data_IF_005238737575
#
_entry.id   IF_005238737575
#
_cell.length_a   1.000
_cell.length_b   1.000
_cell.length_c   1.000
_cell.angle_alpha   90.00
_cell.angle_beta   90.00
_cell.angle_gamma   90.00
#
_symmetry.space_group_name_H-M   'P 1'
#
loop_
_entity.id
_entity.type
_entity.pdbx_description
1 polymer ?
#
# COMPACT_ATOMS: atom_id res chain seq x y z
N UNK A 1 34.68 -31.53 -21.26
CA UNK A 1 32.92 -31.64 -20.83
C UNK A 1 33.00 -31.19 -19.56
N UNK A 2 32.45 -30.05 -18.74
CA UNK A 2 31.97 -29.98 -17.30
C UNK A 2 31.02 -29.08 -16.92
N UNK A 3 30.43 -31.29 -16.84
CA UNK A 3 28.34 -30.80 -16.43
C UNK A 3 28.43 -29.42 -15.14
N UNK A 4 27.73 -29.04 -15.64
CA UNK A 4 26.91 -27.70 -14.50
C UNK A 4 26.22 -28.68 -13.91
N UNK A 5 26.43 -28.91 -12.15
CA UNK A 5 25.34 -28.88 -11.37
C UNK A 5 24.02 -27.90 -11.30
N UNK A 6 23.06 -28.41 -11.56
CA UNK A 6 21.67 -27.15 -11.68
C UNK A 6 21.50 -27.79 -10.01
N UNK A 7 21.50 -26.19 -9.09
CA UNK A 7 21.29 -26.29 -7.97
C UNK A 7 19.87 -25.90 -7.89
N UNK A 8 18.85 -26.60 -8.15
CA UNK A 8 17.27 -26.64 -8.09
C UNK A 8 16.82 -26.27 -6.43
N UNK A 9 17.34 -25.34 -5.72
CA UNK A 9 16.36 -25.39 -4.32
C UNK A 9 15.28 -25.38 -4.64
N UNK A 10 14.74 -26.79 -4.28
CA UNK A 10 13.21 -27.17 -3.75
C UNK A 10 13.14 -26.54 -2.11
N UNK A 11 12.21 -25.29 -2.22
CA UNK A 11 11.72 -24.87 -0.99
C UNK A 11 10.88 -25.85 -0.71
N UNK A 12 11.12 -26.74 0.06
CA UNK A 12 10.00 -27.98 0.74
C UNK A 12 10.04 -27.05 1.86
N UNK A 13 9.31 -26.17 2.22
CA UNK A 13 9.20 -25.03 3.47
C UNK A 13 7.70 -26.00 3.63
N UNK A 14 7.02 -26.55 4.96
CA UNK A 14 5.64 -27.72 5.15
C UNK A 14 4.29 -26.31 5.17
N UNK A 15 3.80 -26.02 3.97
CA UNK A 15 2.60 -25.93 3.61
C UNK A 15 1.43 -25.20 4.88
N UNK A 16 1.84 -25.53 6.33
CA UNK A 16 1.20 -25.42 7.29
C UNK A 16 2.61 -24.26 8.46
N UNK A 17 3.85 -24.45 8.25
CA UNK A 17 4.34 -23.52 9.12
C UNK A 17 4.31 -22.10 9.08
N UNK A 18 4.36 -21.42 9.99
CA UNK A 18 4.59 -20.09 9.78
C UNK A 18 5.30 -19.64 8.95
N UNK A 19 5.29 -18.30 8.72
CA UNK A 19 6.57 -17.99 7.64
C UNK A 19 7.59 -17.34 8.30
N UNK A 20 8.49 -17.55 7.78
CA UNK A 20 10.05 -17.23 7.91
C UNK A 20 10.74 -15.78 7.82
N UNK A 21 11.29 -15.20 7.95
CA UNK A 21 11.48 -13.67 7.83
C UNK A 21 11.64 -13.47 6.24
N UNK A 22 12.52 -14.49 5.72
CA UNK A 22 12.85 -13.93 4.63
C UNK A 22 11.80 -14.09 3.51
N UNK A 23 10.87 -15.28 3.83
CA UNK A 23 9.13 -15.82 3.20
C UNK A 23 8.50 -14.15 3.83
N UNK A 24 8.72 -13.89 4.94
CA UNK A 24 7.83 -12.56 5.23
C UNK A 24 8.10 -11.19 4.28
N UNK A 25 9.40 -11.30 4.26
CA UNK A 25 10.39 -10.20 2.90
C UNK A 25 9.41 -10.60 1.42
N UNK A 26 9.43 -12.08 1.26
CA UNK A 26 9.33 -12.34 0.09
C UNK A 26 7.60 -11.79 -0.56
N UNK A 27 6.48 -12.15 0.65
CA UNK A 27 5.49 -11.50 0.26
C UNK A 27 4.97 -9.99 0.47
N UNK A 28 6.22 -9.24 0.96
CA UNK A 28 5.84 -8.13 1.41
C UNK A 28 6.33 -7.23 -0.51
N UNK A 29 7.87 -7.75 -1.37
CA UNK A 29 8.51 -7.37 -2.26
C UNK A 29 6.84 -7.64 -3.01
N UNK A 30 6.42 -8.65 -3.54
CA UNK A 30 5.62 -8.99 -4.14
C UNK A 30 4.45 -7.99 -4.01
N UNK A 31 3.74 -8.22 -3.07
CA UNK A 31 2.44 -7.40 -2.61
C UNK A 31 2.64 -5.51 -2.93
N UNK A 32 4.15 -5.15 -2.24
CA UNK A 32 4.85 -3.78 -2.70
C UNK A 32 4.83 -3.49 -4.22
N UNK A 33 5.33 -4.69 -5.38
CA UNK A 33 5.22 -4.21 -6.44
C UNK A 33 3.83 -4.36 -7.15
N UNK A 34 2.79 -5.01 -6.91
CA UNK A 34 1.78 -5.18 -7.57
C UNK A 34 1.05 -3.68 -6.99
N UNK A 35 1.34 -3.56 -5.52
CA UNK A 35 0.68 -2.09 -5.23
C UNK A 35 1.27 -0.91 -5.68
N UNK A 36 2.86 -0.82 -6.17
CA UNK A 36 3.44 0.60 -6.87
C UNK A 36 2.96 0.26 -8.21
N UNK A 37 2.55 -1.12 -8.96
CA UNK A 37 1.82 -0.86 -10.11
C UNK A 37 0.62 -0.08 -10.39
N UNK A 38 -0.20 -0.69 -8.62
CA UNK A 38 -1.55 -0.07 -9.09
C UNK A 38 -1.68 1.51 -8.94
N UNK A 39 -0.40 2.18 -8.50
CA UNK A 39 0.07 3.70 -8.03
C UNK A 39 0.36 4.35 -9.24
N UNK A 40 1.05 3.72 -10.17
CA UNK A 40 1.59 4.29 -11.34
C UNK A 40 0.78 3.77 -12.93
N UNK A 41 0.50 2.34 -13.03
CA UNK A 41 -0.15 2.33 -14.13
C UNK A 41 -2.15 2.71 -13.95
N UNK A 42 -2.72 2.34 -12.73
CA UNK A 42 -4.02 2.70 -12.72
C UNK A 42 -4.47 4.32 -12.22
N UNK A 43 -3.31 4.53 -10.79
CA UNK A 43 -3.78 5.96 -10.95
C UNK A 43 -2.88 7.46 -11.23
N UNK A 44 -1.53 6.63 -12.25
CA UNK A 44 -0.91 7.30 -12.98
C UNK A 44 -0.32 8.65 -11.88
N UNK A 45 -0.04 8.62 -10.73
CA UNK A 45 0.61 9.36 -10.14
C UNK A 45 2.33 9.50 -9.90
N UNK A 46 2.38 10.52 -10.22
CA UNK A 46 4.11 11.26 -10.03
C UNK A 46 4.45 11.75 -9.15
N UNK A 47 3.76 11.62 -8.07
CA UNK A 47 4.47 12.30 -7.06
C UNK A 47 3.58 11.03 -5.98
N UNK A 48 4.35 10.64 -4.78
CA UNK A 48 3.75 9.68 -3.87
C UNK A 48 4.03 9.81 -2.38
N UNK A 49 3.04 10.25 -1.79
CA UNK A 49 3.24 10.72 -0.15
C UNK A 49 2.84 8.69 0.07
N UNK A 50 3.46 7.98 1.54
CA UNK A 50 3.38 6.86 1.90
C UNK A 50 3.45 7.07 3.66
N UNK A 51 2.15 6.70 4.05
CA UNK A 51 1.78 7.23 5.63
C UNK A 51 1.77 5.03 5.62
N UNK A 52 2.84 5.04 6.73
CA UNK A 52 3.13 3.47 7.55
C UNK A 52 3.41 3.24 8.59
N UNK A 53 3.14 2.19 8.92
CA UNK A 53 3.19 2.20 10.62
C UNK A 53 4.88 2.20 10.54
N UNK A 54 5.61 1.93 11.80
CA UNK A 54 7.11 1.75 12.28
C UNK A 54 7.42 0.25 12.40
N UNK A 55 6.31 -1.05 11.90
CA UNK A 55 6.95 -1.81 12.33
C UNK A 55 7.94 -2.36 10.34
N UNK A 56 8.64 -3.50 11.07
CA UNK A 56 9.62 -3.71 10.24
C UNK A 56 8.87 -4.60 8.54
N UNK A 57 7.77 -5.18 8.66
CA UNK A 57 6.99 -5.89 7.45
C UNK A 57 6.36 -4.74 7.05
N UNK A 58 5.58 -3.51 7.53
CA UNK A 58 4.95 -2.13 6.41
C UNK A 58 5.73 -1.61 6.09
N UNK A 59 7.23 -1.40 6.79
CA UNK A 59 8.09 -0.86 6.11
C UNK A 59 8.65 -1.59 5.41
N UNK A 60 8.97 -2.91 5.59
CA UNK A 60 9.29 -3.53 4.23
C UNK A 60 8.61 -3.62 2.50
N UNK A 61 7.01 -3.92 2.96
CA UNK A 61 6.31 -3.42 2.17
C UNK A 61 6.56 -1.81 1.48
N UNK A 62 6.47 -0.61 2.03
CA UNK A 62 6.65 0.24 1.70
C UNK A 62 7.84 0.73 0.73
N UNK A 63 8.99 0.36 1.55
CA UNK A 63 9.94 0.22 0.40
C UNK A 63 9.76 -0.39 -0.71
N UNK A 64 9.50 -1.89 -1.00
CA UNK A 64 8.97 -2.57 -1.87
C UNK A 64 8.29 -1.70 -3.25
N UNK A 65 7.02 -1.04 -2.54
CA UNK A 65 6.08 -0.10 -3.44
C UNK A 65 6.71 0.66 -3.76
N UNK A 66 7.66 2.16 -2.46
CA UNK A 66 8.18 2.81 -3.42
C UNK A 66 9.04 2.25 -4.52
N UNK A 67 10.08 1.40 -4.25
CA UNK A 67 11.00 0.62 -5.29
C UNK A 67 10.31 0.69 -6.66
N UNK A 68 9.03 -0.32 -7.20
CA UNK A 68 8.28 0.05 -8.28
C UNK A 68 8.42 1.60 -8.38
N UNK A 69 7.61 2.36 -7.92
CA UNK A 69 7.10 3.20 -8.13
C UNK A 69 8.27 4.81 -8.56
N UNK A 70 9.45 4.65 -8.07
CA UNK A 70 10.85 5.35 -8.36
C UNK A 70 11.32 4.67 -10.01
N UNK A 71 10.85 3.10 -9.96
CA UNK A 71 12.05 2.00 -11.14
C UNK A 71 11.00 2.74 -12.26
N UNK A 72 9.41 3.00 -12.47
CA UNK A 72 8.87 3.70 -13.06
C UNK A 72 9.17 4.23 -13.88
N UNK A 73 9.21 5.72 -12.68
CA UNK A 73 9.14 6.79 -13.01
C UNK A 73 10.46 7.37 -13.22
N UNK A 74 12.08 6.65 -13.09
CA UNK A 74 13.17 6.78 -13.77
C UNK A 74 13.19 7.54 -14.86
N UNK A 75 12.58 7.34 -15.70
CA UNK A 75 13.11 7.97 -16.83
C UNK A 75 12.91 9.66 -16.63
N UNK A 76 11.74 10.15 -16.28
CA UNK A 76 11.45 11.67 -15.91
C UNK A 76 12.84 12.24 -15.17
N UNK A 77 13.47 10.98 -14.42
CA UNK A 77 13.99 11.91 -13.73
C UNK A 77 15.76 11.91 -14.68
N UNK A 78 16.05 10.94 -14.98
CA UNK A 78 17.20 10.91 -16.33
C UNK A 78 16.79 12.08 -17.28
N UNK A 79 15.92 12.68 -17.69
CA UNK A 79 15.70 13.67 -18.31
C UNK A 79 15.86 14.78 -17.72
N UNK A 80 15.66 15.20 -16.93
CA UNK A 80 16.18 16.44 -15.77
C UNK A 80 17.35 16.19 -15.88
N UNK A 81 17.94 15.31 -15.11
CA UNK A 81 19.63 15.32 -15.84
C UNK A 81 20.17 15.65 -16.33
N UNK A 82 19.39 14.64 -17.86
CA UNK A 82 20.48 15.17 -19.41
C UNK A 82 20.52 17.05 -19.15
N UNK A 83 19.23 17.83 -19.04
CA UNK A 83 19.12 19.47 -18.90
C UNK A 83 19.98 19.66 -17.97
N UNK A 84 20.34 19.25 -16.99
CA UNK A 84 21.36 19.88 -15.77
C UNK A 84 19.90 20.83 -14.90
N UNK A 85 19.23 20.03 -14.75
CA UNK A 85 18.08 20.57 -13.93
C UNK A 85 17.87 19.21 -12.84
N UNK A 86 18.10 19.36 -11.41
CA UNK A 86 17.68 18.68 -10.16
C UNK A 86 16.32 17.96 -10.64
N UNK A 87 16.24 17.27 -10.32
CA UNK A 87 14.95 15.76 -10.43
C UNK A 87 14.13 16.84 -8.92
N UNK A 88 12.76 16.88 -9.00
CA UNK A 88 11.86 17.03 -8.21
C UNK A 88 11.72 15.64 -7.40
N UNK A 89 11.57 15.59 -6.08
CA UNK A 89 11.25 15.06 -4.84
C UNK A 89 10.06 14.58 -5.01
N UNK A 90 9.76 13.37 -5.40
CA UNK A 90 8.46 12.46 -5.75
C UNK A 90 7.86 11.89 -4.97
N UNK A 91 8.64 11.06 -4.01
CA UNK A 91 8.56 10.36 -3.09
C UNK A 91 8.93 10.80 -1.55
N UNK A 92 7.44 10.92 -0.63
CA UNK A 92 7.82 10.95 0.72
C UNK A 92 7.34 9.68 1.35
N UNK A 93 8.35 9.32 2.12
CA UNK A 93 7.43 8.47 3.17
C UNK A 93 7.64 8.76 4.85
N UNK A 94 6.72 8.33 5.35
CA UNK A 94 6.63 9.05 7.00
C UNK A 94 6.07 7.45 7.39
N UNK A 95 7.01 7.42 8.35
CA UNK A 95 6.55 5.49 9.50
C UNK A 95 6.41 6.17 10.90
N UNK A 96 5.25 6.23 10.73
CA UNK A 96 4.69 6.37 12.19
C UNK A 96 4.81 5.82 13.50
N UNK A 97 5.30 6.77 14.36
CA UNK A 97 5.79 5.85 16.02
C UNK A 97 4.83 6.29 16.75
N UNK A 98 4.62 5.95 18.40
CA UNK A 98 3.42 6.96 19.04
C UNK A 98 3.62 7.99 19.34
N UNK A 99 4.72 8.92 18.83
CA UNK A 99 4.86 10.18 18.89
C UNK A 99 4.67 11.18 17.58
N UNK A 100 4.49 10.16 17.04
CA UNK A 100 4.29 11.16 15.02
C UNK A 100 3.11 12.08 15.24
N UNK A 101 3.07 12.78 14.82
CA UNK A 101 2.46 14.33 14.35
C UNK A 101 1.70 13.83 12.77
N UNK A 102 0.21 13.17 13.10
CA UNK A 102 -0.32 13.10 11.52
C UNK A 102 -0.07 14.26 11.01
N UNK A 103 -0.42 15.47 11.20
CA UNK A 103 0.05 17.10 10.51
C UNK A 103 1.06 16.99 9.93
N UNK A 104 2.45 17.05 11.11
CA UNK A 104 3.24 16.61 9.82
C UNK A 104 3.84 16.32 8.79
N UNK A 105 3.01 15.04 8.79
CA UNK A 105 3.23 13.29 8.07
C UNK A 105 2.37 14.23 6.94
N UNK A 106 0.96 14.59 6.96
CA UNK A 106 0.42 15.02 6.05
C UNK A 106 0.60 16.22 5.22
N UNK A 107 1.30 16.90 5.86
CA UNK A 107 1.84 18.46 5.37
C UNK A 107 2.86 17.89 4.41
N UNK A 108 3.89 16.81 4.57
CA UNK A 108 4.74 16.34 3.67
C UNK A 108 4.29 15.96 2.02
N UNK A 109 2.43 15.37 2.59
CA UNK A 109 2.02 14.80 1.38
C UNK A 109 0.96 15.22 0.54
N UNK A 110 0.76 17.02 0.82
CA UNK A 110 -0.75 17.38 0.37
C UNK A 110 -0.24 18.04 -1.11
N UNK A 111 1.05 18.41 -1.73
CA UNK A 111 1.30 18.47 -2.96
C UNK A 111 1.45 16.91 -3.58
N UNK A 112 1.24 15.87 -3.15
CA UNK A 112 1.67 14.67 -3.81
C UNK A 112 0.19 14.13 -4.20
N UNK A 113 0.13 13.44 -5.88
CA UNK A 113 -0.92 13.05 -6.51
C UNK A 113 -1.23 12.05 -5.69
N UNK A 114 -0.65 10.88 -5.23
CA UNK A 114 -1.33 9.93 -4.38
C UNK A 114 -0.91 9.96 -3.29
N UNK A 115 -1.57 9.28 -1.88
CA UNK A 115 -1.14 9.14 -0.80
C UNK A 115 -1.43 7.81 -0.70
N UNK A 116 -0.81 7.02 0.12
CA UNK A 116 -0.91 5.42 0.14
C UNK A 116 -0.86 5.39 2.00
N UNK A 117 -1.55 4.45 2.41
CA UNK A 117 -1.80 4.33 3.55
C UNK A 117 -1.38 2.63 3.35
N UNK A 118 -0.18 2.53 4.41
CA UNK A 118 0.16 1.15 4.98
C UNK A 118 0.35 0.42 5.60
N UNK A 119 -0.80 0.38 6.98
CA UNK A 119 -1.36 0.10 8.43
C UNK A 119 -1.64 -1.38 8.26
N UNK A 120 -0.96 -2.09 9.31
CA UNK A 120 -1.24 -3.32 9.56
C UNK A 120 0.04 -4.11 10.11
N UNK A 121 0.06 -5.68 9.89
CA UNK A 121 1.22 -6.18 10.51
C UNK A 121 1.85 -5.92 11.87
N UNK A 122 2.63 -5.63 12.20
CA UNK A 122 2.93 -6.04 13.79
C UNK A 122 2.07 -5.24 15.08
N UNK A 123 1.70 -4.29 14.34
CA UNK A 123 0.85 -3.15 15.12
C UNK A 123 -0.77 -3.44 15.46
N UNK A 124 -0.71 -2.81 16.48
CA UNK A 124 -2.70 -3.78 16.86
C UNK A 124 -3.39 -3.32 16.15
N UNK A 125 -4.86 -3.30 15.85
CA UNK A 125 -5.85 -2.96 15.31
C UNK A 125 -6.41 -1.98 15.78
N UNK A 126 -6.06 -0.90 16.97
CA UNK A 126 -6.55 -0.65 17.51
C UNK A 126 -5.79 1.11 17.18
N UNK A 127 -4.39 0.50 17.53
CA UNK A 127 -3.17 1.91 16.78
C UNK A 127 -3.34 2.03 15.51
N UNK A 128 -3.42 0.87 14.70
CA UNK A 128 -3.45 1.18 13.12
C UNK A 128 -5.17 2.19 12.50
N UNK A 129 -5.90 1.66 13.05
CA UNK A 129 -7.37 1.99 12.89
C UNK A 129 -7.08 3.92 13.60
N UNK A 130 -6.57 3.70 14.93
CA UNK A 130 -6.49 5.37 14.81
C UNK A 130 -5.55 5.86 13.84
N UNK A 131 -4.56 5.27 13.53
CA UNK A 131 -3.78 6.15 12.60
C UNK A 131 -4.13 6.41 11.33
N UNK A 132 -4.99 5.54 10.91
CA UNK A 132 -5.63 5.74 9.43
C UNK A 132 -6.41 6.69 9.76
N UNK A 133 -7.70 6.91 11.17
CA UNK A 133 -8.11 7.76 11.07
C UNK A 133 -7.37 9.51 11.32
N UNK A 134 -6.75 9.66 11.76
CA UNK A 134 -6.04 10.60 12.45
C UNK A 134 -5.44 11.14 11.07
N UNK A 135 -5.02 10.39 9.94
CA UNK A 135 -4.28 10.74 8.57
C UNK A 135 -5.01 11.21 8.15
N UNK A 136 -6.68 10.65 7.99
CA UNK A 136 -7.47 10.70 6.89
C UNK A 136 -7.68 12.20 7.44
N UNK A 137 -8.39 12.64 8.86
CA UNK A 137 -8.73 13.39 9.45
C UNK A 137 -7.74 15.07 9.23
N UNK A 138 -6.34 14.52 9.05
CA UNK A 138 -5.54 15.61 8.42
C UNK A 138 -5.38 16.01 7.11
N UNK A 139 -5.56 14.92 6.36
CA UNK A 139 -6.25 15.27 4.53
C UNK A 139 -7.44 15.90 4.47
N UNK A 140 -8.59 15.52 5.17
CA UNK A 140 -9.65 16.15 5.48
C UNK A 140 -9.99 17.78 5.29
N UNK A 141 -8.91 17.70 6.24
CA UNK A 141 -8.74 19.23 7.10
C UNK A 141 -7.74 20.05 5.89
N UNK A 142 -7.01 19.86 5.00
CA UNK A 142 -6.13 20.33 3.81
C UNK A 142 -6.63 19.99 2.79
N UNK A 143 -7.71 19.83 3.19
CA UNK A 143 -8.96 19.43 1.43
C UNK A 143 -7.84 18.85 0.35
N UNK A 144 -7.13 17.50 0.97
CA UNK A 144 -6.49 17.17 0.40
C UNK A 144 -7.15 16.64 -1.51
N UNK A 145 -6.86 16.67 -2.29
CA UNK A 145 -7.37 16.62 -3.60
C UNK A 145 -7.28 15.04 -4.45
N UNK A 146 -5.95 14.97 -3.90
CA UNK A 146 -5.22 13.63 -4.73
C UNK A 146 -5.67 12.50 -4.14
N UNK A 147 -5.01 11.64 -4.61
CA UNK A 147 -5.85 10.06 -4.88
C UNK A 147 -5.21 9.19 -3.44
N UNK A 148 -6.22 8.64 -2.64
CA UNK A 148 -5.79 7.70 -1.58
C UNK A 148 -5.83 6.51 -2.19
N UNK A 149 -4.58 5.20 -1.59
CA UNK A 149 -4.93 4.37 -2.16
C UNK A 149 -4.56 3.29 -0.59
N UNK A 150 -5.06 2.74 -0.37
CA UNK A 150 -5.40 1.55 0.69
C UNK A 150 -4.85 0.39 0.46
N UNK A 151 -3.58 -0.12 1.68
CA UNK A 151 -3.31 -1.32 1.59
C UNK A 151 -4.01 -2.43 2.18
N UNK A 152 -4.23 -3.49 1.24
CA UNK A 152 -5.09 -4.51 1.49
C UNK A 152 -5.55 -4.68 3.09
N UNK A 153 -4.25 -4.63 4.12
CA UNK A 153 -5.21 -4.95 5.15
C UNK A 153 -6.08 -3.61 5.69
N UNK A 154 -5.81 -2.31 5.37
CA UNK A 154 -6.52 -1.29 5.63
C UNK A 154 -8.36 -1.27 4.94
N UNK A 155 -8.18 -1.55 4.06
CA UNK A 155 -9.06 -2.11 3.40
C UNK A 155 -10.20 -2.97 3.77
N UNK A 156 -9.21 -4.23 3.83
CA UNK A 156 -10.54 -5.54 4.74
C UNK A 156 -10.37 -5.40 6.01
N UNK A 157 -9.97 -4.59 6.96
CA UNK A 157 -10.64 -4.13 8.07
C UNK A 157 -11.45 -3.22 8.18
N UNK A 158 -11.70 -2.35 7.35
CA UNK A 158 -12.57 -1.26 7.15
C UNK A 158 -12.59 -0.15 7.87
N UNK A 159 -10.90 0.02 7.87
CA UNK A 159 -10.64 1.04 8.70
C UNK A 159 -10.88 2.94 8.53
N UNK A 160 -11.48 2.96 7.40
CA UNK A 160 -11.63 3.74 6.68
C UNK A 160 -13.01 4.37 6.78
N UNK A 161 -13.55 3.07 6.69
CA UNK A 161 -14.99 2.88 7.22
C UNK A 161 -15.51 3.32 8.38
N UNK A 162 -15.22 2.69 8.96
CA UNK A 162 -14.71 2.96 10.93
C UNK A 162 -14.96 4.42 10.91
N UNK A 163 -13.60 5.03 10.55
CA UNK A 163 -13.20 6.74 10.71
C UNK A 163 -14.27 7.45 9.67
N UNK A 164 -14.88 6.79 8.85
CA UNK A 164 -16.21 7.73 8.64
C UNK A 164 -17.28 7.91 8.96
N UNK A 165 -17.54 6.87 9.80
CA UNK A 165 -18.91 6.61 10.66
C UNK A 165 -18.40 7.12 12.23
N UNK A 166 -16.80 7.44 12.67
CA UNK A 166 -16.81 8.15 13.47
C UNK A 166 -16.59 9.67 13.54
N UNK A 167 -16.70 10.15 12.34
CA UNK A 167 -15.94 11.63 12.20
C UNK A 167 -16.83 11.94 11.20
N UNK A 168 -17.59 13.01 11.06
CA UNK A 168 -18.48 13.55 10.26
C UNK A 168 -17.48 14.55 9.13
N UNK A 169 -16.58 15.12 9.66
CA UNK A 169 -15.42 15.99 8.64
C UNK A 169 -14.87 14.98 7.35
N UNK A 170 -14.91 13.58 8.11
CA UNK A 170 -13.69 12.63 7.55
C UNK A 170 -15.14 11.79 6.37
N UNK A 171 -16.45 11.64 6.94
CA UNK A 171 -17.42 11.19 5.88
C UNK A 171 -17.08 12.44 4.68
N UNK A 172 -17.72 13.51 5.43
CA UNK A 172 -17.95 14.28 4.25
C UNK A 172 -16.68 14.52 2.96
N UNK A 173 -15.67 14.52 3.76
CA UNK A 173 -14.59 14.83 2.84
C UNK A 173 -14.64 13.15 1.85
N UNK A 174 -14.40 12.11 2.64
CA UNK A 174 -14.00 10.62 1.57
C UNK A 174 -15.71 10.86 0.34
N UNK A 175 -17.06 11.33 0.91
CA UNK A 175 -18.07 11.06 -0.29
C UNK A 175 -17.69 12.07 -1.00
N UNK A 176 -16.97 13.10 -1.56
CA UNK A 176 -16.91 14.23 -2.37
C UNK A 176 -15.83 13.75 -3.48
N UNK A 177 -14.80 12.34 -2.80
CA UNK A 177 -14.04 11.82 -3.58
C UNK A 177 -14.36 10.58 -4.54
N UNK A 178 -13.77 11.08 -5.58
CA UNK A 178 -13.75 9.86 -6.62
C UNK A 178 -12.56 8.67 -6.79
N UNK A 179 -11.67 9.07 -6.07
CA UNK A 179 -10.37 8.54 -6.73
C UNK A 179 -9.64 8.04 -4.99
N UNK A 180 -10.46 7.61 -4.29
CA UNK A 180 -9.91 6.13 -3.56
C UNK A 180 -10.48 5.17 -3.69
N UNK A 181 -8.63 4.19 -3.78
CA UNK A 181 -8.23 3.06 -4.52
C UNK A 181 -7.81 2.16 -3.31
N UNK A 182 -8.14 0.79 -3.35
CA UNK A 182 -8.07 -0.35 -2.47
C UNK A 182 -7.39 -1.56 -3.31
N UNK A 183 -6.47 -1.82 -2.68
CA UNK A 183 -6.00 -3.45 -3.10
C UNK A 183 -6.72 -4.55 -2.45
N UNK A 184 -7.03 -5.55 -3.69
CA UNK A 184 -7.67 -6.73 -3.05
C UNK A 184 -7.18 -7.67 -3.61
N UNK A 185 -6.92 -9.35 -3.27
CA UNK A 185 -6.49 -10.02 -3.75
C UNK A 185 -7.98 -11.29 -3.69
N UNK A 186 -7.65 -11.93 -4.81
CA UNK A 186 -9.08 -13.10 -5.22
C UNK A 186 -7.84 -14.48 -5.08
N UNK A 187 -8.08 -15.34 -4.16
CA UNK A 187 -7.00 -16.42 -4.15
C UNK A 187 -7.38 -17.35 -4.95
N UNK A 188 -8.88 -17.49 -5.15
CA UNK A 188 -9.61 -19.23 -5.85
C UNK A 188 -9.26 -18.61 -7.32
N UNK A 189 -9.21 -17.18 -8.00
CA UNK A 189 -9.21 -16.69 -9.61
C UNK A 189 -7.82 -16.41 -9.58
N UNK A 190 -6.84 -16.70 -8.22
CA UNK A 190 -5.43 -16.35 -8.24
C UNK A 190 -5.22 -14.79 -9.07
N UNK A 191 -6.13 -13.88 -8.67
CA UNK A 191 -6.08 -12.54 -8.85
C UNK A 191 -5.76 -11.57 -7.83
N UNK A 192 -4.88 -10.57 -8.37
CA UNK A 192 -4.69 -9.13 -7.72
C UNK A 192 -5.44 -8.29 -8.49
N UNK A 193 -6.83 -7.19 -7.29
CA UNK A 193 -7.36 -6.40 -8.10
C UNK A 193 -6.62 -5.31 -7.33
N UNK A 194 -7.36 -3.83 -8.02
CA UNK A 194 -7.38 -2.82 -7.58
C UNK A 194 -8.91 -2.20 -7.34
N UNK A 195 -9.82 -1.87 -6.42
CA UNK A 195 -11.29 -1.62 -6.47
C UNK A 195 -11.02 -0.26 -5.96
N UNK A 196 -11.77 0.70 -7.16
CA UNK A 196 -12.37 2.10 -6.75
C UNK A 196 -13.21 2.15 -5.80
N UNK A 197 -12.80 2.88 -4.81
CA UNK A 197 -13.74 2.92 -3.33
C UNK A 197 -14.73 3.97 -3.90
N UNK A 198 -16.50 3.82 -3.20
CA UNK A 198 -16.95 5.08 -3.35
C UNK A 198 -17.45 5.01 -1.99
N UNK A 199 -17.47 6.37 -1.32
CA UNK A 199 -18.49 6.17 0.20
C UNK A 199 -19.29 7.12 -0.02
N UNK A 200 -20.54 7.07 0.52
CA UNK A 200 -21.55 7.67 0.30
C UNK A 200 -23.01 7.02 1.11
N UNK A 201 -23.49 7.91 1.91
CA UNK A 201 -24.88 7.73 2.92
C UNK A 201 -24.15 6.76 4.12
N UNK A 202 -22.93 7.15 4.60
CA UNK A 202 -21.92 6.25 5.35
C UNK A 202 -21.67 4.79 5.20
N UNK A 203 -21.56 4.21 3.74
CA UNK A 203 -21.77 3.14 3.17
C UNK A 203 -20.20 3.04 2.51
N UNK A 204 -19.40 1.80 2.18
CA UNK A 204 -18.83 1.97 1.26
C UNK A 204 -18.95 0.95 0.20
N UNK A 205 -18.61 1.05 -1.40
CA UNK A 205 -18.88 0.58 -2.61
C UNK A 205 -17.76 0.38 -2.87
N UNK A 206 -17.20 -0.78 -3.58
CA UNK A 206 -16.03 -1.25 -4.44
C UNK A 206 -16.48 -1.58 -6.16
N UNK A 207 -15.73 -1.07 -6.92
CA UNK A 207 -15.94 -1.20 -7.85
C UNK A 207 -14.15 -1.53 -8.28
N UNK A 208 -14.09 -3.13 -8.99
CA UNK A 208 -12.83 -3.52 -9.91
C UNK A 208 -12.56 -2.64 -10.86
N UNK A 209 -11.12 -1.60 -11.07
CA UNK A 209 -10.46 -1.09 -11.74
C UNK A 209 -9.42 -1.42 -13.05
N UNK A 210 -8.93 -2.43 -12.49
CA UNK A 210 -7.43 -3.02 -12.34
C UNK A 210 -7.64 -4.76 -11.86
N UNK A 211 -7.17 -5.21 -12.70
CA UNK A 211 -7.04 -7.06 -12.53
C UNK A 211 -5.48 -7.44 -12.87
N UNK A 212 -5.26 -8.44 -12.01
CA UNK A 212 -3.62 -8.88 -12.85
C UNK A 212 -3.35 -10.05 -11.70
N UNK A 213 -2.98 -10.90 -12.85
CA UNK A 213 -2.60 -13.10 -12.16
C UNK A 213 -1.94 -12.66 -11.15
N UNK A 214 -1.80 -12.83 -9.93
CA UNK A 214 -0.92 -13.91 -9.55
C UNK A 214 -0.15 -15.15 -9.24
N UNK A 215 1.36 -14.79 -9.13
CA UNK A 215 2.38 -16.04 -9.55
C UNK A 215 1.82 -16.96 -8.41
N UNK A 216 1.94 -18.22 -8.56
CA UNK A 216 1.83 -19.35 -7.79
C UNK A 216 2.49 -18.93 -6.39
N UNK A 217 3.78 -18.67 -6.40
CA UNK A 217 4.82 -18.29 -5.40
C UNK A 217 4.49 -17.67 -4.67
N UNK A 218 3.51 -16.19 -4.55
CA UNK A 218 3.28 -15.44 -4.11
C UNK A 218 1.79 -15.74 -3.62
N UNK A 219 1.26 -16.44 -3.96
CA UNK A 219 -0.38 -17.02 -3.75
C UNK A 219 -0.29 -18.19 -2.72
N UNK A 220 1.17 -18.74 -2.65
CA UNK A 220 1.10 -19.71 -1.48
C UNK A 220 1.77 -19.11 -0.21
N UNK A 221 2.08 -18.43 -0.22
CA UNK A 221 3.16 -17.37 0.78
C UNK A 221 1.92 -16.99 0.98
N UNK A 222 1.02 -16.41 0.58
CA UNK A 222 -0.45 -15.06 0.73
C UNK A 222 -1.14 -16.08 1.74
N UNK A 223 -1.11 -17.69 1.26
CA UNK A 223 -2.33 -18.14 1.68
C UNK A 223 -1.63 -18.25 3.20
N UNK A 224 -0.42 -18.50 3.59
CA UNK A 224 0.19 -19.47 4.92
C UNK A 224 -0.09 -17.77 5.67
N UNK A 225 0.12 -16.88 4.96
CA UNK A 225 0.22 -15.66 5.84
C UNK A 225 -1.20 -15.15 6.43
N UNK A 226 -2.16 -15.99 6.17
CA UNK A 226 -3.46 -15.72 6.75
C UNK A 226 -3.77 -16.89 7.71
N UNK A 227 -2.88 -17.98 8.33
CA UNK A 227 -3.21 -18.65 9.15
C UNK A 227 -2.43 -17.93 10.21
N UNK A 228 -3.34 -17.64 11.20
CA UNK A 228 -3.13 -17.62 12.92
C UNK A 228 -1.59 -17.71 13.28
N UNK A 229 -0.33 -17.53 13.67
CA UNK A 229 0.37 -17.93 14.58
C UNK A 229 -0.48 -18.35 15.67
N UNK A 230 0.01 -19.70 15.72
CA UNK A 230 -0.32 -20.70 16.86
C UNK A 230 0.55 -20.11 18.55
#
# INVERSE_FOLDING_TARGET
>A
MTASASFAAETTAPTAAPLTLGEQFIVRAYAGQLEGMAITNVIKAKTLGIAVNNSTICVALAGAMAGEFVGHNKAEGLDAGKKGETPVRRLDIVAYTPDTDPAVAVKSFKDKDAVALLFGGQVTDENNAAAVRLTLAELAKDNYTGAIFLHLTVAAKKWVDQAAAADSTIADYLAKKDNVYALAVDVEKKQGHVKQMTYKDGKSEAKSVFETPLNDGFLALFKRRLIPAQ
#
